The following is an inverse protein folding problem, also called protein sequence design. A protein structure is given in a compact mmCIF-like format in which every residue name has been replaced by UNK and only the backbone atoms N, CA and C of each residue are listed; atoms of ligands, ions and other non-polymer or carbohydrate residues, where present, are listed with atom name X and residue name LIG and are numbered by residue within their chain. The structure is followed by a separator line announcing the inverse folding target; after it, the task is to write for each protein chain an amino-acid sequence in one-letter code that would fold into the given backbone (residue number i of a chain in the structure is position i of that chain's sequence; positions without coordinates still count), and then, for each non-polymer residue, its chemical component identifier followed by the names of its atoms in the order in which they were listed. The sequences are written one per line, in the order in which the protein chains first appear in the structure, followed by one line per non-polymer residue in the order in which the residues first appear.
data_IF_637248360263
#
_entry.id   IF_637248360263
#
_cell.length_a   1.000
_cell.length_b   1.000
_cell.length_c   1.000
_cell.angle_alpha   90.00
_cell.angle_beta   90.00
_cell.angle_gamma   90.00
#
_symmetry.space_group_name_H-M   'P 1'
#
loop_
_entity.id
_entity.type
_entity.pdbx_description
1 polymer ?
#
# COMPACT_ATOMS: atom_id res chain seq x y z
N UNK A 1 -12.03 -2.40 -13.18
CA UNK A 1 -10.90 -2.69 -11.55
C UNK A 1 -11.48 -3.53 -11.27
N UNK A 2 -10.56 -4.61 -11.22
CA UNK A 2 -10.98 -5.71 -10.70
C UNK A 2 -9.51 -6.30 -9.51
N UNK A 3 -9.63 -5.71 -8.55
CA UNK A 3 -9.11 -6.04 -7.50
C UNK A 3 -9.51 -4.61 -6.18
N UNK A 4 -9.69 -5.33 -4.77
CA UNK A 4 -9.92 -4.22 -3.81
C UNK A 4 -8.84 -3.68 -3.09
N UNK A 5 -8.79 -2.59 -3.16
CA UNK A 5 -7.75 -1.50 -2.45
C UNK A 5 -8.55 -1.31 -1.51
N UNK A 6 -8.47 -0.65 -0.32
CA UNK A 6 -8.66 -0.77 1.33
C UNK A 6 -9.35 0.99 0.98
N UNK A 7 -8.40 1.74 0.15
CA UNK A 7 -8.95 2.91 0.02
C UNK A 7 -8.65 3.53 -1.28
N UNK A 8 -9.24 5.09 -1.62
CA UNK A 8 -8.44 5.56 -3.01
C UNK A 8 -8.93 7.16 -2.55
N UNK A 9 -8.39 8.07 -3.66
CA UNK A 9 -8.66 9.62 -3.30
C UNK A 9 -8.67 9.85 -4.73
N UNK A 10 -9.13 10.94 -5.33
CA UNK A 10 -10.47 11.51 -4.73
C UNK A 10 -11.39 10.94 -4.73
N UNK A 11 -11.50 9.67 -5.40
CA UNK A 11 -12.47 8.62 -5.81
C UNK A 11 -12.10 6.89 -5.98
N UNK A 12 -12.68 6.17 -5.88
CA UNK A 12 -13.00 4.92 -6.71
C UNK A 12 -12.54 5.16 -8.22
N UNK A 13 -13.08 6.27 -9.52
CA UNK A 13 -13.05 5.95 -10.32
C UNK A 13 -12.13 7.15 -10.24
N UNK A 14 -10.88 6.81 -11.53
CA UNK A 14 -9.70 8.10 -11.93
C UNK A 14 -8.88 8.50 -10.33
N UNK A 15 -8.17 7.50 -9.40
CA UNK A 15 -7.62 7.99 -8.24
C UNK A 15 -6.33 8.39 -8.80
N UNK A 16 -5.94 9.52 -7.93
CA UNK A 16 -4.12 9.45 -7.91
C UNK A 16 -3.63 8.98 -6.81
N UNK A 17 -4.32 8.30 -5.91
CA UNK A 17 -3.86 7.42 -4.96
C UNK A 17 -4.98 6.65 -4.23
N UNK A 18 -4.04 5.00 -3.97
CA UNK A 18 -4.95 4.11 -3.63
C UNK A 18 -4.12 3.62 -2.24
N UNK A 19 -4.42 3.28 -1.28
CA UNK A 19 -4.34 1.85 -0.23
C UNK A 19 -4.59 1.06 0.11
N UNK A 20 -3.97 0.17 0.80
CA UNK A 20 -4.13 -0.71 0.91
C UNK A 20 -3.62 -0.99 2.51
N UNK A 21 -4.36 -2.12 3.55
CA UNK A 21 -3.86 -2.24 4.90
C UNK A 21 -3.93 -3.43 5.59
N UNK A 22 -2.75 -4.17 6.11
CA UNK A 22 -2.66 -5.58 5.86
C UNK A 22 -1.97 -5.39 7.65
N UNK A 23 -3.50 -5.14 8.09
CA UNK A 23 -3.33 -5.71 9.85
C UNK A 23 -4.26 -7.13 10.16
N UNK A 24 -2.63 -7.70 11.00
CA UNK A 24 -3.47 -8.79 11.81
C UNK A 24 -3.42 -9.15 13.43
N UNK A 25 -4.68 -8.53 13.71
CA UNK A 25 -4.86 -8.69 15.14
C UNK A 25 -5.15 -9.94 15.82
N UNK A 26 -4.47 -10.14 16.43
CA UNK A 26 -4.96 -11.27 17.59
C UNK A 26 -4.74 -13.26 16.20
N UNK A 27 -3.79 -12.80 15.43
CA UNK A 27 -4.11 -14.02 14.70
C UNK A 27 -3.24 -15.10 15.84
N UNK A 28 -3.40 -16.44 15.80
CA UNK A 28 -3.16 -17.63 16.03
C UNK A 28 -2.07 -18.50 15.50
N UNK A 29 -2.17 -17.90 14.30
CA UNK A 29 -1.21 -18.57 13.30
C UNK A 29 -0.30 -18.01 12.37
N UNK A 30 0.46 -17.77 12.01
CA UNK A 30 1.34 -17.20 11.03
C UNK A 30 0.74 -18.42 9.48
N UNK A 31 0.60 -18.08 8.73
CA UNK A 31 -0.05 -18.80 7.57
C UNK A 31 -0.50 -17.80 6.28
N UNK A 32 -0.57 -18.79 5.22
CA UNK A 32 -0.72 -18.23 4.09
C UNK A 32 -1.61 -16.76 3.68
N UNK A 33 -2.28 -16.57 4.38
CA UNK A 33 -2.74 -15.49 4.47
C UNK A 33 -2.10 -14.18 5.05
N UNK A 34 -1.37 -14.36 5.37
CA UNK A 34 -0.02 -13.21 5.46
C UNK A 34 0.76 -13.19 4.27
N UNK A 35 0.68 -13.75 4.35
CA UNK A 35 1.81 -14.16 2.51
C UNK A 35 1.18 -13.57 1.50
N UNK A 36 -0.30 -14.10 1.31
CA UNK A 36 -1.14 -13.70 0.07
C UNK A 36 -1.23 -12.56 0.37
N UNK A 37 -1.57 -11.34 1.19
CA UNK A 37 -1.39 -10.07 1.65
C UNK A 37 -0.47 -9.53 1.04
N UNK A 38 0.72 -10.10 1.00
CA UNK A 38 2.29 -9.49 -0.05
C UNK A 38 2.34 -9.53 -1.31
N UNK A 39 1.79 -10.81 -1.88
CA UNK A 39 1.18 -11.02 -3.21
C UNK A 39 0.51 -10.48 -4.16
N UNK A 40 -0.50 -10.27 -3.07
CA UNK A 40 -1.85 -9.15 -3.69
C UNK A 40 -1.01 -7.95 -3.75
N UNK A 41 -0.35 -6.84 -3.03
CA UNK A 41 0.28 -5.80 -3.16
C UNK A 41 1.25 -5.83 -3.98
N UNK A 42 2.20 -7.12 -4.04
CA UNK A 42 3.16 -6.58 -5.05
C UNK A 42 1.98 -7.14 -6.65
N UNK A 43 0.98 -7.73 -6.82
CA UNK A 43 0.58 -7.81 -8.02
C UNK A 43 -0.29 -6.29 -8.08
N UNK A 44 -0.94 -5.91 -7.07
CA UNK A 44 -1.35 -4.60 -7.41
C UNK A 44 0.22 -3.33 -8.17
N UNK A 45 1.33 -3.24 -7.49
CA UNK A 45 2.27 -2.67 -7.97
C UNK A 45 2.60 -2.53 -9.07
N UNK A 46 2.63 -3.81 -9.99
CA UNK A 46 2.89 -4.20 -11.12
C UNK A 46 2.15 -3.93 -12.02
N UNK A 47 0.46 -4.18 -11.71
CA UNK A 47 -0.78 -3.28 -12.13
C UNK A 47 -0.32 -1.29 -12.32
N UNK A 48 -0.27 -0.95 -11.60
CA UNK A 48 0.31 0.29 -10.99
C UNK A 48 1.19 0.99 -11.97
N UNK A 49 2.44 -0.05 -12.02
CA UNK A 49 3.37 0.37 -12.81
C UNK A 49 3.36 0.05 -14.53
N UNK A 50 2.42 -0.67 -14.89
CA UNK A 50 2.25 -1.15 -15.95
C UNK A 50 1.18 -0.26 -16.49
N UNK A 51 0.45 0.61 -16.17
CA UNK A 51 -0.25 2.28 -16.22
C UNK A 51 0.04 3.05 -16.27
N UNK A 52 1.82 3.46 -15.52
CA UNK A 52 2.63 4.24 -15.88
C UNK A 52 3.64 4.49 -17.15
N UNK A 53 3.83 3.20 -17.00
CA UNK A 53 4.93 2.97 -18.42
C UNK A 53 4.09 3.16 -19.56
N UNK A 54 2.97 2.43 -19.68
CA UNK A 54 2.12 2.24 -20.99
C UNK A 54 0.79 3.56 -21.39
N UNK A 55 0.77 3.86 -20.05
CA UNK A 55 -0.56 4.61 -20.42
C UNK A 55 -0.33 6.23 -20.09
N UNK A 56 0.63 6.91 -19.13
CA UNK A 56 1.95 8.07 -18.57
C UNK A 56 0.52 8.56 -17.50
N UNK A 57 -0.29 7.10 -17.18
CA UNK A 57 -1.06 7.41 -15.47
C UNK A 57 -0.36 6.86 -14.73
N UNK A 58 0.05 7.76 -13.65
CA UNK A 58 1.04 7.82 -12.17
C UNK A 58 -0.34 7.98 -11.28
N UNK A 59 -0.31 6.71 -10.40
CA UNK A 59 -1.25 6.73 -9.05
C UNK A 59 -0.48 6.44 -8.05
N UNK A 60 -0.37 6.94 -6.62
CA UNK A 60 0.26 6.80 -5.64
C UNK A 60 -0.62 5.14 -4.77
N UNK A 61 0.74 4.56 -4.58
CA UNK A 61 -0.07 3.54 -3.71
C UNK A 61 1.16 3.65 -2.87
N UNK A 62 0.14 3.20 -1.55
CA UNK A 62 0.45 3.18 0.13
C UNK A 62 0.04 1.78 0.38
N UNK A 63 0.81 1.28 1.47
CA UNK A 63 1.28 0.41 2.31
C UNK A 63 0.69 0.50 3.94
N UNK A 64 -0.40 0.48 4.61
CA UNK A 64 -0.20 0.49 5.83
C UNK A 64 -0.07 -1.08 6.74
N UNK A 65 0.38 -1.56 7.61
CA UNK A 65 1.43 -2.04 8.18
C UNK A 65 1.23 -2.41 9.52
N UNK A 66 0.02 -2.93 10.26
CA UNK A 66 -0.06 -3.07 11.96
C UNK A 66 -0.02 -4.91 12.13
N UNK A 67 0.61 -5.58 13.14
CA UNK A 67 0.37 -6.70 13.93
C UNK A 67 1.85 -7.07 14.12
N UNK A 68 2.52 -6.55 15.28
CA UNK A 68 3.99 -6.57 15.44
C UNK A 68 4.21 -8.26 15.58
N UNK A 69 3.54 -9.20 16.35
CA UNK A 69 3.75 -10.57 15.93
C UNK A 69 3.88 -11.23 14.93
N UNK A 70 2.77 -10.87 14.02
CA UNK A 70 2.66 -11.16 12.39
C UNK A 70 3.70 -10.74 11.48
N UNK A 71 4.25 -9.63 11.80
CA UNK A 71 5.27 -9.09 10.98
C UNK A 71 6.72 -9.06 11.65
N UNK A 72 6.86 -9.13 12.55
CA UNK A 72 8.43 -9.11 13.51
C UNK A 72 8.83 -10.34 14.37
N UNK A 73 7.81 -11.37 14.59
CA UNK A 73 8.23 -12.23 15.08
C UNK A 73 7.84 -13.51 14.11
N UNK A 74 7.02 -13.93 13.37
CA UNK A 74 6.43 -14.82 12.68
C UNK A 74 6.76 -14.36 11.11
N UNK A 75 6.65 -13.13 11.04
CA UNK A 75 6.70 -13.07 8.93
C UNK A 75 7.91 -12.42 8.64
N UNK A 76 9.24 -12.33 9.56
CA UNK A 76 9.90 -11.16 9.17
C UNK A 76 10.38 -10.97 7.23
N UNK A 77 10.01 -12.86 6.72
CA UNK A 77 10.46 -12.78 5.35
C UNK A 77 9.38 -11.86 4.70
N UNK A 78 8.35 -11.71 4.74
CA UNK A 78 7.82 -10.91 4.37
C UNK A 78 7.54 -9.10 4.40
N UNK A 79 7.98 -9.31 5.78
CA UNK A 79 8.54 -7.83 5.84
C UNK A 79 9.53 -7.03 5.18
N UNK A 80 10.80 -8.54 4.71
CA UNK A 80 11.59 -8.45 3.65
C UNK A 80 11.32 -7.84 2.38
N UNK A 81 10.36 -8.93 2.12
CA UNK A 81 9.62 -8.66 0.81
C UNK A 81 9.00 -6.86 0.67
N UNK A 82 8.27 -6.34 2.02
CA UNK A 82 7.80 -5.20 1.57
C UNK A 82 9.13 -4.36 1.30
N UNK A 83 9.86 -4.20 1.88
CA UNK A 83 11.24 -3.18 1.68
C UNK A 83 11.31 -4.01 0.10
N UNK A 84 11.34 -5.15 -0.32
CA UNK A 84 11.43 -5.27 -1.87
C UNK A 84 10.93 -4.60 -2.66
N UNK A 85 9.54 -3.92 -2.48
CA UNK A 85 8.18 -3.64 -3.46
C UNK A 85 8.91 -2.23 -3.09
N UNK A 86 9.18 -1.59 -2.22
CA UNK A 86 9.43 -0.45 -1.88
C UNK A 86 10.54 0.38 -2.60
N UNK A 87 12.13 -0.63 -2.68
CA UNK A 87 13.20 -0.38 -3.68
C UNK A 87 12.48 -0.39 -5.47
N UNK A 88 11.75 -1.18 -5.24
CA UNK A 88 11.32 -1.47 -6.76
C UNK A 88 10.49 -0.28 -7.01
N UNK A 89 9.77 0.43 -6.45
CA UNK A 89 9.05 1.30 -6.85
C UNK A 89 7.40 0.82 -7.17
N UNK A 90 7.28 -0.49 -6.65
CA UNK A 90 5.78 -1.03 -6.26
C UNK A 90 5.14 -0.54 -5.43
N UNK A 91 5.36 -0.18 -4.75
CA UNK A 91 5.00 0.65 -3.13
C UNK A 91 5.27 2.18 -3.03
N UNK A 92 4.44 3.39 -2.75
CA UNK A 92 5.56 4.34 -2.77
C UNK A 92 5.85 4.74 -1.15
N UNK A 93 4.97 4.76 -0.25
CA UNK A 93 5.61 4.76 0.64
C UNK A 93 4.56 3.54 1.88
N UNK A 94 5.51 3.33 2.92
CA UNK A 94 4.42 2.05 3.95
C UNK A 94 5.16 2.64 4.96
N UNK A 95 3.89 2.54 5.43
CA UNK A 95 2.99 2.92 6.64
C UNK A 95 3.66 1.91 7.93
N UNK A 96 3.88 2.03 9.39
CA UNK A 96 4.01 0.85 10.43
C UNK A 96 3.04 1.36 11.36
N UNK A 97 2.26 0.64 12.31
CA UNK A 97 1.66 0.72 12.95
C UNK A 97 1.35 2.27 13.49
N UNK A 98 1.56 2.85 14.69
CA UNK A 98 1.56 4.58 14.95
C UNK A 98 1.49 5.14 13.84
N UNK A 99 3.23 5.01 12.70
CA UNK A 99 3.08 5.98 11.53
C UNK A 99 1.67 6.13 10.53
N UNK A 100 0.92 5.36 10.69
CA UNK A 100 -0.29 5.42 9.89
C UNK A 100 -0.86 6.81 10.45
N UNK A 101 -1.27 6.97 11.60
CA UNK A 101 -1.68 7.81 12.29
C UNK A 101 -0.92 9.43 12.33
N UNK A 102 0.52 9.36 12.54
CA UNK A 102 1.33 10.52 12.84
C UNK A 102 1.11 11.18 11.19
N UNK A 103 1.34 10.14 10.26
CA UNK A 103 1.80 10.49 8.66
C UNK A 103 0.94 10.80 7.56
N UNK A 104 -0.46 10.14 8.12
CA UNK A 104 -1.74 10.61 7.61
C UNK A 104 -2.03 11.74 7.24
N UNK A 105 -1.87 12.87 8.17
CA UNK A 105 -2.08 14.39 7.89
C UNK A 105 -1.27 15.12 7.04
N UNK A 106 0.00 14.39 6.83
CA UNK A 106 0.85 14.69 5.93
C UNK A 106 0.78 14.28 4.31
N UNK A 107 0.61 13.61 4.29
CA UNK A 107 0.37 12.40 2.64
C UNK A 107 -0.90 13.00 2.27
N UNK A 108 -1.89 13.04 2.74
CA UNK A 108 -3.59 13.72 2.54
C UNK A 108 -3.35 14.75 2.05
N UNK A 109 -2.03 15.92 2.60
CA UNK A 109 -2.64 17.35 2.30
C UNK A 109 -1.55 17.08 0.85
N UNK A 110 -0.53 16.42 1.25
CA UNK A 110 0.14 16.37 -0.23
C UNK A 110 -1.14 15.93 -1.58
N UNK A 111 -1.29 14.87 -0.65
CA UNK A 111 -2.63 14.46 -2.16
C UNK A 111 -3.40 15.67 -2.68
N UNK A 112 -4.07 16.36 -1.69
CA UNK A 112 -5.09 17.43 -1.50
C UNK A 112 -4.73 18.55 -2.86
N UNK A 113 -3.19 18.88 -2.50
CA UNK A 113 -2.44 19.90 -2.81
C UNK A 113 -2.16 19.16 -4.90
N UNK A 114 -1.88 18.49 -5.26
CA UNK A 114 -1.52 17.13 -6.24
C UNK A 114 -3.12 17.22 -6.99
N UNK A 115 -4.08 16.82 -6.28
CA UNK A 115 -5.42 16.93 -6.84
C UNK A 115 -5.73 18.52 -7.65
N UNK A 116 -5.78 19.47 -6.82
CA UNK A 116 -5.69 20.83 -7.00
C UNK A 116 -5.05 21.23 -8.11
N UNK A 117 -3.68 20.54 -8.23
CA UNK A 117 -2.85 21.15 -9.64
C UNK A 117 -3.20 20.23 -10.62
N UNK A 118 -4.23 19.12 -10.35
CA UNK A 118 -4.54 18.49 -11.73
C UNK A 118 -5.95 19.24 -12.46
N UNK A 119 -6.84 20.07 -11.72
CA UNK A 119 -7.91 20.74 -12.27
C UNK A 119 -7.34 22.01 -13.06
#
# INVERSE_FOLDING_TARGET
MARRVDGAFPSAVDPIAVWEIKEYYYTTSFGSRIADGIYETLAEGMEIEELREHEDISVKHYLMVDGYRAWWEDGKSNTCRIFDMLHMGYVDEVLFGREVVEEMPRIVRERVAAYREKE
#
